data_IF_451341876420
#
_entry.id   IF_451341876420
#
_cell.length_a   1.000
_cell.length_b   1.000
_cell.length_c   1.000
_cell.angle_alpha   90.00
_cell.angle_beta   90.00
_cell.angle_gamma   90.00
#
_symmetry.space_group_name_H-M   'P 1'
#
loop_
_entity.id
_entity.type
_entity.pdbx_description
1 polymer ?
#
# COMPACT_ATOMS: atom_id res chain seq x y z
N UNK A 1 -14.62 -12.65 -19.64
CA UNK A 1 -15.63 -12.19 -18.11
C UNK A 1 -16.15 -10.62 -18.82
N UNK A 2 -17.80 -10.75 -18.84
CA UNK A 2 -18.54 -9.66 -19.19
C UNK A 2 -17.58 -8.47 -18.16
N UNK A 3 -17.31 -7.32 -18.18
CA UNK A 3 -17.13 -6.31 -17.36
C UNK A 3 -18.24 -6.26 -16.60
N UNK A 4 -18.58 -6.48 -15.19
CA UNK A 4 -19.03 -5.61 -14.29
C UNK A 4 -19.33 -4.39 -13.82
N UNK A 5 -20.51 -4.10 -14.51
CA UNK A 5 -21.02 -2.79 -14.74
C UNK A 5 -21.59 -1.64 -13.07
N UNK A 6 -20.42 -1.95 -12.11
CA UNK A 6 -20.82 -1.58 -10.81
C UNK A 6 -21.82 -0.46 -11.14
N UNK A 7 -21.77 0.57 -11.43
CA UNK A 7 -23.01 1.90 -11.77
C UNK A 7 -24.28 1.79 -12.43
N UNK A 8 -24.22 0.23 -13.26
CA UNK A 8 -25.55 -0.22 -13.69
C UNK A 8 -26.50 0.85 -13.26
N UNK A 9 -27.00 1.64 -13.87
CA UNK A 9 -28.76 1.59 -13.32
C UNK A 9 -30.02 1.02 -14.00
N UNK A 10 -31.02 0.59 -12.91
CA UNK A 10 -32.31 -0.22 -13.37
C UNK A 10 -33.17 0.71 -14.63
N UNK A 11 -34.08 0.36 -15.05
CA UNK A 11 -34.87 1.40 -15.66
C UNK A 11 -35.69 1.94 -14.84
N UNK A 12 -35.63 2.04 -13.70
CA UNK A 12 -35.79 3.58 -12.43
C UNK A 12 -34.77 4.36 -12.42
N UNK A 13 -33.29 4.11 -13.02
CA UNK A 13 -32.13 4.51 -12.87
C UNK A 13 -31.67 4.55 -11.51
N UNK A 14 -32.37 3.23 -10.76
CA UNK A 14 -31.67 3.23 -9.43
C UNK A 14 -30.73 2.22 -9.47
N UNK A 15 -29.35 2.54 -9.09
CA UNK A 15 -28.23 1.48 -9.10
C UNK A 15 -28.19 0.68 -7.83
N UNK A 16 -27.11 -0.36 -7.79
CA UNK A 16 -26.81 -1.37 -6.54
C UNK A 16 -26.95 -0.28 -5.24
N UNK A 17 -26.04 0.66 -5.09
CA UNK A 17 -25.87 1.66 -4.04
C UNK A 17 -27.28 1.82 -3.73
N UNK A 18 -27.88 2.03 -4.55
CA UNK A 18 -29.37 3.13 -4.45
C UNK A 18 -30.14 2.06 -3.16
N UNK A 19 -30.63 0.57 -3.69
CA UNK A 19 -30.87 -0.49 -3.07
C UNK A 19 -30.34 -0.60 -1.74
N UNK A 20 -28.73 -0.93 -1.83
CA UNK A 20 -28.17 -1.33 -0.33
C UNK A 20 -28.57 -0.24 0.77
N UNK A 21 -28.74 1.07 0.13
CA UNK A 21 -28.88 2.64 1.36
C UNK A 21 -30.56 2.03 1.20
N UNK A 22 -31.45 1.79 0.98
CA UNK A 22 -32.57 2.01 1.00
C UNK A 22 -33.41 1.18 2.05
N UNK A 23 -32.17 -0.30 1.88
CA UNK A 23 -32.55 -1.00 2.76
C UNK A 23 -31.62 -1.06 4.27
N UNK A 24 -31.07 -0.16 4.58
CA UNK A 24 -30.10 0.52 5.41
C UNK A 24 -29.12 -0.62 5.75
N UNK A 25 -28.47 -1.49 4.54
CA UNK A 25 -27.30 -2.18 4.92
C UNK A 25 -25.99 -1.69 4.57
N UNK A 26 -25.88 -1.63 5.34
CA UNK A 26 -23.80 -0.92 6.01
C UNK A 26 -23.25 -1.78 5.18
N UNK A 27 -23.30 -2.98 5.72
CA UNK A 27 -22.45 -3.97 5.12
C UNK A 27 -22.26 -3.82 3.48
N UNK A 28 -23.62 -4.24 2.64
CA UNK A 28 -23.62 -3.79 0.75
C UNK A 28 -23.06 -2.55 1.12
N UNK A 29 -23.14 -1.71 1.57
CA UNK A 29 -22.94 -0.01 1.00
C UNK A 29 -21.45 0.17 1.19
N UNK A 30 -20.41 -0.71 2.36
CA UNK A 30 -19.13 -0.49 2.57
C UNK A 30 -18.88 -1.31 1.45
N UNK A 31 -19.15 -2.35 0.80
CA UNK A 31 -18.82 -3.76 -0.09
C UNK A 31 -18.86 -2.56 -1.57
N UNK A 32 -20.05 -2.30 -1.91
CA UNK A 32 -20.43 -1.08 -2.77
C UNK A 32 -19.59 -0.33 -3.32
N UNK A 33 -19.41 0.77 -2.60
CA UNK A 33 -18.24 1.95 -2.11
C UNK A 33 -17.09 1.09 -2.05
N UNK A 34 -16.03 0.27 -1.47
CA UNK A 34 -14.88 -0.22 -2.33
C UNK A 34 -14.53 -0.25 -3.44
N UNK A 35 -15.80 -0.67 -3.92
CA UNK A 35 -15.71 -1.12 -5.60
C UNK A 35 -14.55 -0.11 -6.40
N UNK A 36 -13.60 -0.10 -7.16
CA UNK A 36 -13.26 1.09 -7.74
C UNK A 36 -14.61 1.73 -8.90
N UNK A 37 -14.72 2.90 -9.03
CA UNK A 37 -15.13 3.58 -10.14
C UNK A 37 -16.56 3.64 -9.70
N UNK A 38 -17.02 2.64 -8.64
CA UNK A 38 -18.00 3.43 -7.55
C UNK A 38 -18.89 5.13 -7.71
N UNK A 39 -19.80 5.24 -7.98
CA UNK A 39 -20.55 6.67 -8.35
C UNK A 39 -21.67 6.79 -7.19
N UNK A 40 -21.77 6.97 -5.94
CA UNK A 40 -22.49 7.30 -4.72
C UNK A 40 -23.28 8.38 -4.81
N UNK A 41 -23.16 9.36 -6.17
CA UNK A 41 -23.61 10.92 -6.24
C UNK A 41 -24.95 10.42 -7.76
N UNK A 42 -24.82 9.79 -8.15
CA UNK A 42 -26.01 8.79 -9.06
C UNK A 42 -27.08 9.36 -8.53
N UNK A 43 -28.10 9.41 -9.47
CA UNK A 43 -29.33 10.42 -8.83
C UNK A 43 -30.25 9.08 -10.24
N UNK A 44 -31.35 8.15 -9.37
CA UNK A 44 -32.45 7.75 -9.96
C UNK A 44 -33.18 8.62 -10.61
N UNK A 45 -34.55 8.34 -11.60
CA UNK A 45 -35.58 9.00 -11.97
C UNK A 45 -36.34 9.77 -11.05
N UNK A 46 -36.18 9.39 -10.22
CA UNK A 46 -36.88 10.48 -8.69
C UNK A 46 -36.24 11.64 -8.72
N UNK A 47 -34.65 11.74 -9.32
CA UNK A 47 -33.62 12.76 -8.45
C UNK A 47 -32.66 12.11 -7.06
N UNK A 48 -33.36 11.30 -6.56
CA UNK A 48 -32.64 10.77 -5.62
C UNK A 48 -31.28 9.93 -5.71
N UNK A 49 -30.36 10.44 -4.30
CA UNK A 49 -28.67 9.80 -4.75
C UNK A 49 -29.23 8.92 -3.57
N UNK A 50 -28.54 7.70 -3.56
CA UNK A 50 -28.63 6.65 -2.38
C UNK A 50 -28.37 7.16 -1.36
N UNK A 51 -28.09 8.57 -0.90
CA UNK A 51 -27.85 8.65 0.49
C UNK A 51 -29.60 9.48 0.82
N UNK A 52 -29.89 10.36 -0.18
CA UNK A 52 -31.45 10.70 -0.27
C UNK A 52 -32.26 9.43 0.62
N UNK A 53 -32.18 8.37 -0.26
CA UNK A 53 -32.90 7.43 -0.03
C UNK A 53 -32.88 6.95 2.00
N UNK A 54 -31.82 7.46 2.74
CA UNK A 54 -31.92 6.60 3.78
C UNK A 54 -31.51 7.66 4.81
N UNK A 55 -31.51 8.84 4.64
CA UNK A 55 -30.88 10.33 5.60
C UNK A 55 -31.89 10.77 6.53
N UNK A 56 -33.53 10.72 6.16
CA UNK A 56 -34.33 10.82 6.93
C UNK A 56 -34.95 9.39 7.44
N UNK A 57 -34.30 8.56 7.73
CA UNK A 57 -34.93 7.49 8.42
C UNK A 57 -34.93 7.27 9.46
N UNK A 58 -35.66 7.11 10.84
CA UNK A 58 -34.66 7.18 12.32
C UNK A 58 -34.55 6.16 12.87
N UNK A 59 -34.45 5.06 11.93
CA UNK A 59 -33.91 3.80 12.37
C UNK A 59 -32.08 4.01 12.73
N UNK A 60 -31.67 3.64 13.54
CA UNK A 60 -30.09 3.12 13.75
C UNK A 60 -29.62 2.74 12.25
N UNK A 61 -30.08 1.23 11.31
CA UNK A 61 -29.35 0.98 10.43
C UNK A 61 -29.02 2.02 9.14
N UNK A 62 -30.33 2.42 8.79
CA UNK A 62 -30.18 3.52 8.02
C UNK A 62 -29.38 4.95 8.18
N UNK A 63 -29.19 5.45 9.51
CA UNK A 63 -28.38 6.15 10.19
C UNK A 63 -26.79 5.93 10.08
N UNK A 64 -26.43 5.01 10.10
CA UNK A 64 -25.45 3.99 10.23
C UNK A 64 -24.86 3.94 8.63
N UNK A 65 -25.60 3.30 7.51
CA UNK A 65 -25.64 4.10 6.38
C UNK A 65 -25.59 5.54 6.11
N UNK A 66 -26.10 6.69 6.64
CA UNK A 66 -26.38 7.81 5.79
C UNK A 66 -24.85 8.57 6.58
N UNK A 67 -24.91 8.03 7.64
CA UNK A 67 -22.87 8.59 8.59
C UNK A 67 -22.23 8.12 7.25
N UNK A 68 -22.00 7.02 6.94
CA UNK A 68 -21.18 5.89 5.83
C UNK A 68 -21.11 6.54 4.89
N UNK A 69 -21.83 6.79 3.79
CA UNK A 69 -22.23 7.86 2.60
C UNK A 69 -21.77 9.24 2.95
N UNK A 70 -21.81 10.08 3.76
CA UNK A 70 -21.56 11.67 4.02
C UNK A 70 -19.90 11.28 4.15
N UNK A 71 -19.71 10.62 4.64
CA UNK A 71 -18.35 10.78 5.69
C UNK A 71 -17.39 9.63 4.63
N UNK A 72 -17.63 9.41 3.22
CA UNK A 72 -17.14 8.39 2.65
C UNK A 72 -16.12 8.92 2.01
N UNK A 73 -14.90 8.34 2.61
CA UNK A 73 -13.47 9.07 1.78
C UNK A 73 -12.96 7.74 0.87
N UNK A 74 -13.08 8.10 -0.34
CA UNK A 74 -12.01 7.43 -1.43
C UNK A 74 -10.66 7.69 -0.97
N UNK A 75 -10.36 6.34 -0.62
CA UNK A 75 -8.27 6.76 -0.06
C UNK A 75 -7.69 6.87 -1.32
N UNK A 76 -7.25 8.68 -1.28
CA UNK A 76 -6.76 8.93 -2.85
C UNK A 76 -5.50 8.21 -2.59
N UNK A 77 -4.57 8.44 -1.91
CA UNK A 77 -3.26 8.52 -1.75
C UNK A 77 -2.47 7.47 -0.64
N UNK A 78 -1.37 7.08 -0.42
CA UNK A 78 -0.90 6.40 0.34
C UNK A 78 0.80 6.24 0.30
N UNK A 79 1.22 6.49 1.81
CA UNK A 79 2.74 6.53 2.13
C UNK A 79 3.17 5.06 1.99
N UNK A 80 4.51 5.34 0.50
CA UNK A 80 5.36 3.90 0.89
C UNK A 80 6.95 5.03 1.10
N UNK A 81 6.91 3.65 2.41
CA UNK A 81 8.21 3.83 2.87
C UNK A 81 9.55 3.57 2.11
N UNK A 82 10.76 3.94 2.52
CA UNK A 82 12.11 3.08 1.62
C UNK A 82 13.06 3.32 2.74
N UNK A 83 12.91 2.81 3.89
CA UNK A 83 13.45 2.34 5.15
C UNK A 83 14.08 3.91 5.80
N UNK A 84 15.51 4.20 5.49
CA UNK A 84 16.00 5.92 5.72
C UNK A 84 15.98 6.72 5.14
N UNK A 85 15.81 6.01 3.76
CA UNK A 85 15.90 6.90 2.40
C UNK A 85 14.50 8.03 1.78
N UNK A 86 13.71 8.09 3.34
CA UNK A 86 12.20 8.60 2.99
C UNK A 86 11.08 7.98 3.02
N UNK A 87 9.83 8.42 1.88
CA UNK A 87 9.46 8.37 1.65
C UNK A 87 8.45 8.70 0.64
N UNK A 88 7.41 8.27 0.09
CA UNK A 88 6.76 8.42 -1.36
C UNK A 88 5.05 8.43 -1.18
N UNK A 89 4.44 9.52 -1.61
CA UNK A 89 2.96 9.58 -1.20
C UNK A 89 2.88 9.34 -2.87
N UNK A 90 1.71 7.71 -3.03
CA UNK A 90 1.36 7.19 -4.43
C UNK A 90 0.24 7.65 -4.18
N UNK A 91 -0.40 7.64 -5.76
CA UNK A 91 -2.17 7.73 -5.73
C UNK A 91 -2.53 6.38 -6.28
N UNK A 92 -3.43 6.02 -5.27
CA UNK A 92 -4.48 4.97 -5.19
C UNK A 92 -5.40 4.97 -6.60
N UNK A 93 -5.17 4.53 -7.92
CA UNK A 93 -6.56 4.43 -9.02
C UNK A 93 -7.51 3.71 -8.49
N UNK A 94 -7.62 2.87 -7.70
CA UNK A 94 -8.66 1.77 -7.07
C UNK A 94 -8.92 2.00 -6.14
N UNK A 95 -8.44 2.94 -4.79
CA UNK A 95 -8.26 2.75 -3.87
C UNK A 95 -8.08 1.76 -2.85
N UNK A 96 -9.26 0.86 -2.46
CA UNK A 96 -8.76 0.00 -1.52
C UNK A 96 -8.54 -1.28 -2.17
N UNK A 97 -8.85 -1.54 -3.46
CA UNK A 97 -8.33 -2.27 -4.20
C UNK A 97 -7.12 -2.47 -5.35
N UNK A 98 -6.69 -1.06 -4.85
CA UNK A 98 -5.42 -0.81 -6.00
C UNK A 98 -4.46 -1.74 -5.63
N UNK A 99 -4.04 -3.21 -6.77
CA UNK A 99 -3.23 -3.97 -6.86
C UNK A 99 -1.49 -3.84 -6.27
N UNK A 100 -0.74 -4.31 -5.49
CA UNK A 100 0.40 -4.18 -5.59
C UNK A 100 1.65 -3.59 -7.00
N UNK A 101 0.80 -4.24 -7.95
CA UNK A 101 1.78 -3.93 -9.34
C UNK A 101 1.13 -2.38 -9.55
N UNK A 102 0.18 -2.44 -9.69
CA UNK A 102 -0.37 -0.59 -9.95
C UNK A 102 0.67 0.28 -8.73
N UNK A 103 0.62 0.10 -7.74
CA UNK A 103 1.74 1.33 -6.74
C UNK A 103 2.67 1.08 -7.13
N UNK A 104 3.26 -0.39 -7.42
CA UNK A 104 4.60 -0.31 -8.03
C UNK A 104 4.95 0.38 -9.27
N UNK A 105 3.66 0.04 -10.56
CA UNK A 105 4.08 1.24 -11.40
C UNK A 105 4.02 3.03 -11.42
N UNK A 106 2.92 2.97 -9.81
CA UNK A 106 2.69 4.41 -9.99
C UNK A 106 4.03 4.90 -9.31
N UNK A 107 4.58 4.31 -8.15
CA UNK A 107 6.07 4.56 -7.84
C UNK A 107 6.97 5.02 -8.81
N UNK A 108 7.01 4.12 -9.80
CA UNK A 108 8.05 4.20 -11.23
C UNK A 108 7.80 5.27 -11.74
N UNK A 109 6.28 6.23 -11.92
CA UNK A 109 6.15 7.21 -12.73
C UNK A 109 6.88 8.18 -11.50
N UNK A 110 6.15 8.29 -10.23
CA UNK A 110 6.63 9.64 -9.42
C UNK A 110 7.99 9.50 -8.86
N UNK A 111 8.88 8.66 -9.20
CA UNK A 111 10.46 8.50 -8.87
C UNK A 111 11.07 8.42 -9.69
N UNK A 112 10.26 8.50 -10.96
CA UNK A 112 10.83 8.44 -12.66
C UNK A 112 12.04 7.92 -12.43
N UNK A 113 11.30 6.58 -12.39
CA UNK A 113 12.86 5.32 -12.15
C UNK A 113 12.77 4.46 -13.38
N UNK A 114 13.60 3.88 -14.00
CA UNK A 114 12.93 2.99 -15.19
C UNK A 114 12.52 1.31 -14.86
N UNK A 115 12.36 1.03 -15.64
CA UNK A 115 11.33 -0.23 -15.36
C UNK A 115 12.48 -1.54 -14.68
N UNK A 116 13.62 -1.17 -15.70
CA UNK A 116 14.80 -2.26 -15.58
C UNK A 116 15.71 -2.05 -13.84
N UNK A 117 15.41 -1.02 -13.20
CA UNK A 117 15.92 -0.45 -12.26
C UNK A 117 14.61 -0.61 -11.00
N UNK A 118 13.55 -0.85 -11.42
CA UNK A 118 12.20 -0.77 -10.55
C UNK A 118 12.73 -2.38 -10.38
N UNK A 119 12.49 -3.48 -11.25
CA UNK A 119 12.45 -4.41 -11.27
C UNK A 119 13.37 -5.21 -9.70
N UNK A 120 14.18 -4.28 -9.53
CA UNK A 120 15.05 -4.83 -8.26
C UNK A 120 14.29 -4.76 -7.10
N UNK A 121 12.98 -4.08 -7.12
CA UNK A 121 11.99 -3.86 -6.04
C UNK A 121 11.37 -4.46 -5.87
N UNK A 122 10.32 -4.55 -4.63
CA UNK A 122 9.06 -4.73 -4.67
C UNK A 122 8.23 -4.20 -3.34
N UNK A 123 6.90 -4.51 -3.12
CA UNK A 123 6.14 -3.58 -2.40
C UNK A 123 6.33 -4.76 -1.28
N UNK A 124 6.20 -4.17 0.13
CA UNK A 124 6.71 -4.94 1.33
C UNK A 124 5.26 -4.19 1.98
N UNK A 125 4.85 -5.51 3.23
CA UNK A 125 4.47 -5.07 3.98
C UNK A 125 4.96 -5.26 5.44
N UNK A 126 5.61 -4.23 6.50
CA UNK A 126 6.66 -4.63 7.36
C UNK A 126 5.87 -3.50 8.43
N UNK A 127 6.13 -4.01 9.14
CA UNK A 127 6.06 -4.15 11.19
C UNK A 127 7.40 -4.65 11.91
N UNK A 128 7.26 -4.15 13.25
CA UNK A 128 8.66 -4.66 13.86
C UNK A 128 9.16 -5.82 13.87
N UNK A 129 7.61 -6.68 13.80
CA UNK A 129 8.32 -8.22 14.07
C UNK A 129 8.27 -8.89 12.23
N UNK A 130 7.60 -8.50 11.96
CA UNK A 130 7.09 -9.46 10.48
C UNK A 130 7.57 -8.28 9.36
N UNK A 131 8.21 -8.51 8.11
CA UNK A 131 8.29 -8.42 7.08
C UNK A 131 7.43 -9.29 5.69
N UNK A 132 6.58 -9.07 5.00
CA UNK A 132 6.48 -9.60 3.56
C UNK A 132 6.46 -9.52 2.59
N UNK A 133 6.95 -9.96 1.24
CA UNK A 133 6.53 -9.22 0.35
C UNK A 133 5.05 -9.54 -0.12
N UNK A 134 4.74 -8.67 -1.11
CA UNK A 134 3.28 -8.72 -1.93
C UNK A 134 3.75 -9.42 -3.54
N UNK A 135 2.73 -10.24 -3.70
CA UNK A 135 2.89 -10.29 -5.18
C UNK A 135 2.08 -9.70 -5.85
N UNK A 136 2.22 -9.05 -7.30
CA UNK A 136 1.73 -7.73 -7.88
C UNK A 136 0.08 -7.97 -7.85
N UNK A 137 -0.40 -8.97 -7.90
CA UNK A 137 -1.70 -9.30 -8.02
C UNK A 137 -2.69 -8.72 -6.32
N UNK A 138 -2.10 -9.17 -5.32
CA UNK A 138 -2.05 -8.30 -3.69
C UNK A 138 -2.92 -7.59 -3.94
N UNK A 139 -3.93 -7.10 -3.02
CA UNK A 139 -4.13 -5.75 -2.42
C UNK A 139 -3.84 -5.50 -1.68
N UNK A 140 -2.34 -4.45 -1.34
CA UNK A 140 -2.07 -3.90 -0.34
C UNK A 140 -2.60 -3.47 0.93
N UNK A 141 -3.64 -2.54 0.94
CA UNK A 141 -4.57 -1.74 2.29
C UNK A 141 -5.28 -3.05 2.39
N UNK A 142 -5.59 -4.42 1.72
CA UNK A 142 -6.32 -5.05 2.95
C UNK A 142 -5.68 -5.57 3.89
N UNK A 143 -3.91 -5.84 3.75
CA UNK A 143 -2.91 -6.47 4.72
C UNK A 143 -2.66 -5.32 6.03
N UNK A 144 -3.03 -3.94 5.61
CA UNK A 144 -2.68 -3.03 6.69
C UNK A 144 -3.77 -3.36 7.64
N UNK A 145 -4.81 -3.39 7.33
CA UNK A 145 -5.97 -3.43 8.67
C UNK A 145 -5.47 -4.62 9.82
N UNK A 146 -5.51 -4.01 10.97
CA UNK A 146 -5.30 -4.11 12.61
C UNK A 146 -5.26 -5.59 12.54
N UNK A 147 -6.44 -6.24 12.57
CA UNK A 147 -7.26 -7.23 12.85
C UNK A 147 -6.60 -8.57 12.33
N UNK A 148 -6.74 -8.24 10.66
CA UNK A 148 -6.31 -9.12 9.96
C UNK A 148 -4.64 -9.61 9.81
N UNK A 149 -3.64 -8.00 10.18
CA UNK A 149 -1.92 -7.91 10.10
C UNK A 149 -1.80 -8.98 11.12
N UNK A 150 -2.98 -8.64 12.51
CA UNK A 150 -2.41 -9.57 14.04
C UNK A 150 -2.41 -10.64 13.96
N UNK A 151 -3.70 -11.49 13.03
CA UNK A 151 -3.35 -12.68 12.98
C UNK A 151 -2.44 -13.30 11.88
N UNK A 152 -1.79 -12.76 11.34
CA UNK A 152 -0.64 -13.04 10.46
C UNK A 152 0.34 -13.17 11.69
N UNK A 153 0.93 -11.68 12.82
CA UNK A 153 1.62 -11.70 13.44
C UNK A 153 1.58 -13.22 14.23
N UNK A 154 0.28 -12.93 15.06
CA UNK A 154 0.27 -14.48 16.05
C UNK A 154 0.65 -16.17 15.31
N UNK A 155 0.24 -15.70 14.09
CA UNK A 155 0.64 -17.20 13.28
C UNK A 155 2.10 -17.27 12.95
N UNK A 156 2.90 -16.16 12.88
CA UNK A 156 4.16 -16.20 12.48
C UNK A 156 5.25 -15.70 13.07
N UNK A 157 4.73 -15.47 14.23
CA UNK A 157 6.00 -14.62 15.18
C UNK A 157 5.32 -14.71 16.85
N UNK A 158 6.37 -15.10 18.33
CA UNK A 158 6.32 -15.72 19.13
C UNK A 158 5.76 -14.35 19.93
N UNK A 159 5.36 -13.08 19.52
CA UNK A 159 5.70 -11.71 19.86
C UNK A 159 4.27 -11.01 20.52
N UNK A 160 4.20 -10.31 21.51
CA UNK A 160 2.83 -10.56 22.42
C UNK A 160 2.52 -9.27 21.62
N UNK A 161 1.02 -9.01 20.85
CA UNK A 161 0.77 -8.53 19.85
C UNK A 161 0.04 -6.85 19.84
N UNK A 162 0.39 -6.16 21.13
CA UNK A 162 -0.56 -5.20 21.33
C UNK A 162 0.29 -3.97 20.54
N UNK A 163 1.23 -3.38 19.59
CA UNK A 163 1.89 -2.22 18.92
C UNK A 163 2.19 -2.55 17.50
N UNK A 164 2.00 -3.64 16.88
CA UNK A 164 2.45 -3.96 15.83
C UNK A 164 1.55 -2.82 14.83
N UNK A 165 2.08 -1.91 13.94
CA UNK A 165 1.41 -1.03 13.29
C UNK A 165 2.03 -1.49 11.70
N UNK A 166 1.52 -2.52 10.94
CA UNK A 166 2.11 -2.27 9.82
C UNK A 166 1.90 -1.02 8.64
N UNK A 167 3.17 -1.19 7.84
CA UNK A 167 3.26 0.11 7.05
C UNK A 167 3.70 -0.43 5.76
N UNK A 168 3.53 0.21 4.02
CA UNK A 168 4.16 -0.41 2.98
C UNK A 168 5.58 0.05 2.73
N UNK A 169 6.04 -0.56 2.50
CA UNK A 169 7.89 -0.18 2.73
C UNK A 169 8.30 -0.51 0.97
N UNK A 170 8.69 0.30 0.24
CA UNK A 170 9.76 -0.26 -1.12
C UNK A 170 11.07 -1.19 -0.87
N UNK A 171 10.70 -1.96 -0.85
CA UNK A 171 12.64 -3.24 -0.67
C UNK A 171 13.30 -3.97 -2.04
N UNK A 172 14.02 -4.32 -1.62
CA UNK A 172 14.65 -5.34 -2.44
C UNK A 172 14.30 -6.11 -2.93
N UNK A 173 13.15 -6.77 -3.97
CA UNK A 173 12.49 -7.84 -4.62
C UNK A 173 13.15 -9.06 -3.67
N UNK A 174 12.78 -9.92 -2.98
CA UNK A 174 13.22 -11.23 -3.03
C UNK A 174 13.34 -12.18 -4.18
N UNK A 175 13.14 -12.18 -5.24
CA UNK A 175 13.67 -12.77 -6.43
C UNK A 175 14.24 -11.86 -7.11
N UNK A 176 14.84 -10.99 -6.94
CA UNK A 176 15.72 -10.24 -7.84
C UNK A 176 17.11 -10.91 -7.28
N UNK A 177 17.89 -11.76 -8.51
CA UNK A 177 19.08 -12.32 -8.50
C UNK A 177 20.14 -11.60 -8.50
N UNK A 178 21.53 -12.08 -7.67
CA UNK A 178 22.54 -11.28 -8.47
C UNK A 178 22.96 -11.02 -9.41
N UNK A 179 23.17 -12.18 -10.62
CA UNK A 179 23.38 -11.52 -11.63
C UNK A 179 22.25 -10.47 -12.57
N UNK A 180 21.06 -10.37 -12.03
CA UNK A 180 20.64 -9.05 -12.53
C UNK A 180 20.87 -7.99 -12.09
N UNK A 181 20.93 -8.17 -10.72
CA UNK A 181 21.33 -7.02 -10.17
C UNK A 181 22.95 -6.07 -10.21
N UNK A 182 23.45 -6.92 -10.66
CA UNK A 182 25.09 -6.89 -11.14
C UNK A 182 24.92 -6.21 -12.91
N UNK A 183 23.76 -6.57 -13.66
CA UNK A 183 23.72 -6.08 -15.35
C UNK A 183 22.41 -5.04 -15.00
N UNK A 184 21.66 -4.76 -14.23
CA UNK A 184 21.04 -3.32 -14.42
C UNK A 184 21.78 -2.12 -14.09
N UNK A 185 21.76 -1.33 -15.17
CA UNK A 185 22.48 -0.47 -15.02
C UNK A 185 21.54 0.50 -14.05
N UNK A 186 21.72 1.38 -12.57
CA UNK A 186 20.77 1.42 -11.64
C UNK A 186 21.07 3.10 -11.56
N UNK A 187 19.72 3.73 -11.99
CA UNK A 187 19.81 5.11 -11.38
C UNK A 187 20.33 5.35 -9.97
N UNK A 188 21.00 6.47 -9.93
CA UNK A 188 21.74 6.86 -8.66
C UNK A 188 20.76 6.67 -7.59
N UNK A 189 19.34 6.83 -8.02
CA UNK A 189 18.17 7.10 -6.81
C UNK A 189 18.39 5.72 -6.19
N UNK A 190 17.79 4.67 -7.33
CA UNK A 190 18.02 3.22 -7.02
C UNK A 190 19.04 2.27 -6.34
N UNK A 191 20.58 2.98 -6.72
CA UNK A 191 21.88 2.63 -6.25
C UNK A 191 21.29 2.83 -4.09
N UNK A 192 21.04 4.78 -4.19
CA UNK A 192 20.49 4.72 -2.83
C UNK A 192 20.04 3.74 -2.16
N UNK A 193 18.80 3.48 -2.88
CA UNK A 193 17.92 2.99 -1.79
C UNK A 193 18.38 0.91 -1.69
N UNK A 194 18.89 0.18 -2.86
CA UNK A 194 19.80 -0.72 -2.35
C UNK A 194 21.19 -0.66 -1.24
N UNK A 195 21.26 0.32 -1.40
CA UNK A 195 22.63 0.44 -0.51
C UNK A 195 21.99 0.78 0.74
N UNK A 196 21.04 1.30 0.90
CA UNK A 196 20.02 2.25 2.46
C UNK A 196 19.97 0.81 3.24
N UNK A 197 19.73 0.00 1.88
CA UNK A 197 18.69 -1.33 2.72
C UNK A 197 20.25 -2.22 3.16
N UNK A 198 20.82 -2.51 2.48
CA UNK A 198 22.03 -3.28 3.03
C UNK A 198 22.50 -3.03 3.95
N UNK A 199 23.17 -1.40 4.03
CA UNK A 199 23.45 -1.24 5.24
C UNK A 199 22.49 -0.76 6.29
N UNK A 200 21.33 -0.91 6.55
CA UNK A 200 20.38 -0.73 7.83
C UNK A 200 20.31 -2.37 7.87
N UNK A 201 20.29 -3.71 7.21
CA UNK A 201 20.91 -5.15 7.19
C UNK A 201 22.00 -5.67 7.98
N UNK A 202 23.07 -4.66 7.48
CA UNK A 202 24.67 -4.63 8.12
C UNK A 202 24.55 -4.25 9.63
N UNK A 203 23.85 -2.98 10.43
CA UNK A 203 23.97 -2.28 11.10
C UNK A 203 22.93 -3.23 12.27
N UNK A 204 21.88 -3.88 11.60
CA UNK A 204 21.08 -4.75 12.31
C UNK A 204 21.72 -6.34 12.53
N UNK A 205 22.75 -6.35 12.48
CA UNK A 205 23.61 -7.43 12.50
C UNK A 205 23.57 -9.21 11.42
N UNK A 206 22.22 -8.38 10.42
CA UNK A 206 21.78 -9.33 9.34
C UNK A 206 22.66 -9.86 8.50
N UNK A 207 23.73 -9.59 8.20
CA UNK A 207 25.00 -9.71 7.96
C UNK A 207 26.27 -10.24 8.17
N UNK A 208 25.73 -11.97 8.93
CA UNK A 208 27.27 -12.41 9.03
C UNK A 208 28.95 -12.22 8.23
N UNK A 209 30.01 -11.47 8.68
CA UNK A 209 30.96 -11.03 7.96
C UNK A 209 32.31 -11.32 8.54
N UNK A 210 33.58 -11.22 8.28
CA UNK A 210 34.89 -11.36 8.76
C UNK A 210 34.96 -9.86 9.53
N UNK A 211 35.45 -9.77 10.27
CA UNK A 211 36.56 -8.35 11.09
C UNK A 211 36.83 -7.62 9.83
N UNK A 212 37.67 -7.95 8.72
CA UNK A 212 38.07 -7.19 7.96
C UNK A 212 37.30 -6.41 6.75
N UNK A 213 36.18 -7.64 6.86
CA UNK A 213 35.30 -6.84 5.74
C UNK A 213 34.23 -5.63 6.58
N UNK A 214 33.99 -6.16 7.61
CA UNK A 214 33.26 -4.81 8.58
C UNK A 214 33.85 -3.53 8.51
N UNK A 215 35.84 -3.71 8.78
CA UNK A 215 36.20 -2.54 8.60
C UNK A 215 36.25 -2.09 7.14
N UNK A 216 36.26 -2.88 6.03
CA UNK A 216 35.81 -2.30 5.03
C UNK A 216 34.93 -1.72 4.70
N UNK A 217 33.21 -2.07 5.31
CA UNK A 217 32.04 -1.79 4.99
C UNK A 217 31.65 -0.61 6.00
N UNK A 218 32.36 -0.42 6.78
CA UNK A 218 32.30 1.00 7.80
C UNK A 218 33.34 2.47 7.28
N UNK A 219 34.59 1.96 6.94
CA UNK A 219 34.73 2.35 5.83
C UNK A 219 34.21 2.85 4.49
N UNK A 220 33.71 2.51 3.62
CA UNK A 220 32.67 3.05 2.58
C UNK A 220 31.34 4.05 3.08
N UNK A 221 31.12 3.24 4.63
CA UNK A 221 29.88 4.19 4.85
C UNK A 221 30.23 5.31 5.23
N UNK A 222 31.31 5.62 5.98
CA UNK A 222 32.25 6.57 7.02
C UNK A 222 32.17 7.80 5.49
N UNK A 223 32.77 7.36 4.48
CA UNK A 223 33.26 8.01 3.19
C UNK A 223 32.20 8.36 2.57
N UNK A 224 31.25 7.74 2.69
CA UNK A 224 30.05 8.49 2.13
C UNK A 224 28.71 9.53 2.98
N UNK A 225 29.04 9.27 4.33
CA UNK A 225 28.89 9.99 5.14
C UNK A 225 28.82 11.62 5.51
N UNK A 226 30.28 11.39 4.98
CA UNK A 226 31.32 12.51 5.64
C UNK A 226 31.99 12.91 4.93
N UNK A 227 32.25 12.59 3.61
CA UNK A 227 33.38 12.81 2.66
C UNK A 227 34.73 12.40 2.52
N UNK A 228 35.19 13.04 2.01
CA UNK A 228 36.95 13.21 2.24
C UNK A 228 36.92 13.54 4.05
N UNK A 229 37.90 12.53 4.49
CA UNK A 229 38.78 12.96 5.76
C UNK A 229 39.80 13.80 5.23
N UNK A 230 39.50 14.84 5.60
CA UNK A 230 40.21 16.25 5.71
C UNK A 230 41.44 15.70 6.31
N UNK A 231 43.00 16.02 6.08
CA UNK A 231 43.96 15.61 6.49
C UNK A 231 43.86 16.27 7.77
N UNK A 232 43.95 15.62 9.32
CA UNK A 232 44.17 15.83 10.64
C UNK A 232 45.71 15.94 10.73
#
# INVERSE_FOLDING_TARGET
>A
MLPFKVNAQNKGGATALHFAALNGNAYLVELLLSHPGIDMNLRNRDGNRPLDLCKDVPKKAWQDVAKLLMNWKKIKKIQIDFLAAGNVMVELTDGVETSAGAIMAEIGRELNMESSTLNLFALWVCSESLSLQLKPDHKPLAHLKGKKWRAKVDKWTDQENSREKPHLVLRRSAHASLATELKTTCSEFGLTLLYDEARQNFLKGYYPCKEKDVVHLAAISTKILYGNTAKM
#
